data_IF_419789909395
#
_entry.id   IF_419789909395
#
_cell.length_a   1.000
_cell.length_b   1.000
_cell.length_c   1.000
_cell.angle_alpha   90.00
_cell.angle_beta   90.00
_cell.angle_gamma   90.00
#
_symmetry.space_group_name_H-M   'P 1'
#
loop_
_entity.id
_entity.type
_entity.pdbx_description
1 polymer ?
#
# COMPACT_ATOMS: atom_id res chain seq x y z
N UNK A 1 -15.39 -0.06 24.48
CA UNK A 1 -14.61 -0.45 23.47
C UNK A 1 -13.69 0.29 22.93
N UNK A 2 -12.38 -0.06 23.00
CA UNK A 2 -11.31 0.78 22.10
C UNK A 2 -10.32 0.39 21.12
N UNK A 3 -10.61 1.04 19.93
CA UNK A 3 -9.80 0.31 18.60
C UNK A 3 -8.32 0.68 18.76
N UNK A 4 -7.69 -0.17 18.80
CA UNK A 4 -6.00 -0.69 18.62
C UNK A 4 -5.29 -0.50 17.58
N UNK A 5 -5.51 -1.14 16.41
CA UNK A 5 -4.86 -1.28 15.61
C UNK A 5 -5.56 -1.26 13.94
N UNK A 6 -5.47 -1.62 13.00
CA UNK A 6 -5.77 -1.91 11.81
C UNK A 6 -4.90 -3.43 11.36
N UNK A 7 -5.75 -4.37 11.36
CA UNK A 7 -5.66 -5.95 10.91
C UNK A 7 -4.83 -5.83 9.47
N UNK A 8 -6.37 -5.36 8.59
CA UNK A 8 -6.15 -5.28 7.20
C UNK A 8 -6.90 -4.49 6.53
N UNK A 9 -6.85 -3.85 5.19
CA UNK A 9 -7.79 -3.26 4.68
C UNK A 9 -8.27 -4.15 3.19
N UNK A 10 -9.27 -3.68 2.48
CA UNK A 10 -9.14 -4.21 1.31
C UNK A 10 -9.09 -3.50 0.20
N UNK A 11 -8.78 -3.52 -1.02
CA UNK A 11 -7.92 -2.67 -2.22
C UNK A 11 -9.05 -3.42 -3.29
N UNK A 12 -10.09 -2.92 -4.06
CA UNK A 12 -10.22 -3.51 -5.11
C UNK A 12 -10.08 -2.98 -6.14
N UNK A 13 -9.52 -3.90 -7.06
CA UNK A 13 -8.80 -3.44 -8.29
C UNK A 13 -9.06 -4.25 -9.30
N UNK A 14 -8.15 -3.44 -10.60
CA UNK A 14 -9.05 -3.46 -12.17
C UNK A 14 -8.34 -5.38 -12.26
N UNK A 15 -7.62 -5.28 -11.67
CA UNK A 15 -6.07 -6.54 -12.29
C UNK A 15 -5.78 -7.28 -10.87
N UNK A 16 -6.12 -8.50 -10.60
CA UNK A 16 -5.39 -8.63 -9.52
C UNK A 16 -3.32 -8.84 -9.52
N UNK A 17 -3.36 -9.46 -10.50
CA UNK A 17 -1.90 -9.90 -11.02
C UNK A 17 -1.23 -8.69 -11.32
N UNK A 18 -2.03 -7.67 -11.97
CA UNK A 18 -0.83 -6.54 -11.73
C UNK A 18 -0.88 -5.76 -10.22
N UNK A 19 -1.84 -5.82 -9.74
CA UNK A 19 -1.59 -5.07 -7.92
C UNK A 19 -0.55 -6.11 -7.80
N UNK A 20 -0.51 -7.32 -7.60
CA UNK A 20 0.44 -8.10 -6.63
C UNK A 20 1.59 -7.94 -7.63
N UNK A 21 1.95 -8.05 -8.50
CA UNK A 21 3.61 -7.75 -8.96
C UNK A 21 4.00 -5.75 -8.80
N UNK A 22 2.90 -5.10 -8.98
CA UNK A 22 3.31 -3.96 -8.09
C UNK A 22 3.76 -4.24 -6.60
N UNK A 23 2.78 -4.47 -5.91
CA UNK A 23 2.86 -4.43 -4.72
C UNK A 23 4.41 -5.14 -3.90
N UNK A 24 4.62 -6.66 -4.73
CA UNK A 24 6.01 -7.21 -4.69
C UNK A 24 6.67 -6.28 -5.24
N UNK A 25 7.00 -5.13 -5.90
CA UNK A 25 7.87 -4.09 -5.87
C UNK A 25 8.65 -3.41 -4.56
N UNK A 26 7.41 -3.62 -3.56
CA UNK A 26 7.64 -2.83 -1.95
C UNK A 26 7.85 -3.40 -1.25
N UNK A 27 8.43 -4.66 -1.34
CA UNK A 27 8.27 -5.89 -0.57
C UNK A 27 7.34 -6.99 0.00
N UNK A 28 6.14 -6.00 -0.25
CA UNK A 28 5.24 -6.83 0.31
C UNK A 28 4.65 -8.75 -0.50
N UNK A 29 4.70 -9.74 0.41
CA UNK A 29 4.42 -10.43 0.40
C UNK A 29 2.84 -11.40 -0.36
N UNK A 30 2.54 -12.21 -1.70
CA UNK A 30 1.74 -12.23 -2.40
C UNK A 30 1.22 -13.94 -1.09
N UNK A 31 0.01 -13.89 -0.38
CA UNK A 31 -0.48 -14.72 -0.14
C UNK A 31 -1.97 -15.06 -0.76
N UNK A 32 -2.36 -16.66 -0.85
CA UNK A 32 -3.63 -17.44 -0.88
C UNK A 32 -4.00 -17.59 0.36
N UNK A 33 -5.28 -17.13 0.72
CA UNK A 33 -5.99 -17.70 1.64
C UNK A 33 -7.73 -17.65 1.13
N UNK A 34 -7.94 -19.22 2.39
CA UNK A 34 -9.43 -19.59 2.02
C UNK A 34 -10.16 -19.96 0.73
N UNK A 35 -11.04 -19.72 -0.16
CA UNK A 35 -11.05 -19.94 -1.27
C UNK A 35 -10.36 -19.32 -2.45
N UNK A 36 -9.10 -19.28 -2.44
CA UNK A 36 -8.38 -18.80 -3.76
C UNK A 36 -8.13 -17.07 -3.42
N UNK A 37 -8.42 -16.32 -2.20
CA UNK A 37 -8.53 -15.36 -1.90
C UNK A 37 -7.14 -14.67 -1.97
N UNK A 38 -7.15 -13.66 -2.52
CA UNK A 38 -5.69 -12.83 -2.62
C UNK A 38 -5.61 -11.67 -1.87
N UNK A 39 -3.85 -11.98 -0.91
CA UNK A 39 -3.59 -10.43 0.27
C UNK A 39 -2.08 -10.53 -0.37
N UNK A 40 -2.17 -9.08 0.44
CA UNK A 40 -0.20 -8.58 0.19
C UNK A 40 -0.35 -8.73 1.42
N UNK A 41 0.44 -9.26 2.08
CA UNK A 41 1.24 -9.27 3.57
C UNK A 41 2.37 -8.44 3.72
N UNK A 42 2.55 -7.72 4.73
CA UNK A 42 3.48 -7.03 5.23
C UNK A 42 3.62 -6.71 6.96
N UNK A 43 4.88 -6.68 7.31
CA UNK A 43 4.71 -6.90 8.89
C UNK A 43 4.02 -7.54 9.59
N UNK A 44 2.76 -7.15 10.10
CA UNK A 44 1.69 -7.78 11.04
C UNK A 44 0.66 -7.72 10.32
N UNK A 45 0.26 -7.00 9.21
CA UNK A 45 -0.35 -6.43 8.05
C UNK A 45 -1.21 -7.28 7.06
N UNK A 46 -2.03 -6.75 6.27
CA UNK A 46 -2.16 -7.22 4.76
C UNK A 46 -3.02 -6.33 4.17
N UNK A 47 -2.98 -6.38 3.26
CA UNK A 47 -4.30 -5.84 1.88
C UNK A 47 -4.60 -7.20 1.27
N UNK A 48 -6.23 -6.84 1.69
CA UNK A 48 -6.49 -8.11 0.37
C UNK A 48 -7.23 -7.68 -0.39
N UNK A 49 -7.28 -8.18 -1.84
CA UNK A 49 -7.34 -7.73 -3.08
C UNK A 49 -8.75 -8.70 -3.20
N UNK A 50 -9.67 -7.50 -3.66
CA UNK A 50 -11.07 -7.86 -4.83
C UNK A 50 -10.87 -7.29 -6.34
N UNK A 51 -10.95 -8.09 -6.84
CA UNK A 51 -11.34 -8.07 -8.30
C UNK A 51 -12.51 -7.03 -8.64
N UNK A 52 -12.17 -6.23 -9.39
CA UNK A 52 -13.08 -5.56 -9.75
C UNK A 52 -14.39 -6.00 -10.83
N UNK A 53 -15.90 -5.53 -9.72
CA UNK A 53 -16.82 -6.26 -10.37
C UNK A 53 -17.27 -7.90 -10.41
N UNK A 54 -15.96 -8.20 -9.42
CA UNK A 54 -16.27 -9.59 -8.12
C UNK A 54 -16.08 -9.56 -6.87
N UNK A 55 -16.61 -8.32 -6.28
CA UNK A 55 -16.07 -8.47 -4.93
C UNK A 55 -16.53 -9.47 -4.19
N UNK A 56 -16.33 -9.76 -3.00
CA UNK A 56 -16.73 -11.04 -1.68
C UNK A 56 -17.98 -10.03 -0.93
N UNK A 57 -18.95 -10.52 -0.98
CA UNK A 57 -19.85 -10.09 -0.08
C UNK A 57 -19.24 -9.92 1.47
N UNK A 58 -19.69 -9.32 2.78
CA UNK A 58 -19.61 -8.11 2.11
C UNK A 58 -18.45 -7.25 1.56
N UNK A 59 -18.88 -6.00 1.23
CA UNK A 59 -17.59 -5.27 0.82
C UNK A 59 -18.11 -3.56 0.71
N UNK A 60 -17.26 -2.90 0.54
CA UNK A 60 -17.57 -1.40 0.84
C UNK A 60 -18.94 -1.27 0.07
N UNK A 61 -19.93 0.24 0.53
CA UNK A 61 -21.00 0.34 -0.29
C UNK A 61 -20.63 1.38 -1.60
N UNK A 62 -19.62 1.70 -1.70
CA UNK A 62 -18.74 2.26 -3.33
C UNK A 62 -17.45 1.57 -3.40
N UNK A 63 -17.60 -0.11 -3.50
CA UNK A 63 -16.41 -0.33 -3.75
C UNK A 63 -15.89 -0.09 -5.54
N UNK A 64 -14.49 0.62 -5.44
CA UNK A 64 -14.21 0.68 -6.86
C UNK A 64 -12.97 1.08 -6.79
N UNK A 65 -11.97 0.60 -7.79
CA UNK A 65 -10.87 0.79 -8.10
C UNK A 65 -10.10 2.47 -7.95
N UNK A 66 -9.25 2.78 -7.29
CA UNK A 66 -8.11 3.98 -7.57
C UNK A 66 -8.57 5.19 -7.20
N UNK A 67 -9.26 4.55 -5.36
CA UNK A 67 -9.86 5.98 -4.62
C UNK A 67 -9.23 5.84 -3.46
N UNK A 68 -8.02 4.84 -3.04
CA UNK A 68 -7.46 4.62 -2.06
C UNK A 68 -6.68 5.82 -2.09
N UNK A 69 -5.99 6.30 -0.84
CA UNK A 69 -4.47 6.80 -0.65
C UNK A 69 -4.31 6.63 0.65
N UNK A 70 -2.87 5.90 0.64
CA UNK A 70 -2.26 5.43 1.76
C UNK A 70 -1.07 5.56 2.01
N UNK A 71 -0.57 5.90 3.52
CA UNK A 71 0.89 5.71 3.97
C UNK A 71 1.48 4.91 4.67
N UNK A 72 2.06 4.49 3.82
CA UNK A 72 2.97 3.11 4.15
C UNK A 72 4.61 3.48 5.48
N UNK A 73 4.64 3.08 6.05
CA UNK A 73 5.94 3.14 6.99
C UNK A 73 6.64 2.00 6.07
N UNK A 74 8.13 2.47 6.08
CA UNK A 74 9.49 1.60 5.39
C UNK A 74 10.48 1.63 5.95
N UNK A 75 11.04 0.12 6.11
CA UNK A 75 12.33 0.15 6.44
C UNK A 75 13.19 0.59 5.69
N UNK A 76 14.69 1.03 6.79
CA UNK A 76 15.48 1.54 6.22
C UNK A 76 15.48 3.72 5.95
N UNK A 77 16.15 3.98 5.37
CA UNK A 77 16.19 5.14 4.89
C UNK A 77 15.14 5.61 4.06
N UNK A 78 14.30 7.32 4.16
CA UNK A 78 13.91 7.20 2.83
C UNK A 78 14.79 7.62 1.28
N UNK A 79 16.38 7.63 1.10
CA UNK A 79 16.83 7.53 0.11
C UNK A 79 17.11 5.91 -0.23
N UNK A 80 17.10 5.14 0.84
CA UNK A 80 16.98 3.68 0.22
C UNK A 80 15.73 3.61 -0.30
N UNK A 81 15.08 4.01 0.21
CA UNK A 81 13.57 3.67 -0.76
C UNK A 81 13.22 4.10 -2.17
N UNK A 82 14.16 5.52 -1.90
CA UNK A 82 13.88 5.92 -3.29
C UNK A 82 14.92 5.31 -4.44
N UNK A 83 15.86 4.98 -3.37
CA UNK A 83 17.23 4.34 -5.07
C UNK A 83 16.13 3.00 -5.45
N UNK A 84 15.67 1.63 -4.23
CA UNK A 84 14.85 1.14 -4.74
C UNK A 84 13.97 1.25 -5.71
N UNK A 85 13.18 2.52 -5.85
CA UNK A 85 11.71 2.94 -6.36
C UNK A 85 12.38 2.93 -7.84
N UNK A 86 13.45 3.40 -8.03
CA UNK A 86 14.11 3.87 -9.21
C UNK A 86 14.56 2.20 -9.65
N UNK A 87 15.50 1.65 -9.36
CA UNK A 87 16.06 0.15 -9.77
C UNK A 87 14.43 -0.68 -10.21
N UNK A 88 13.16 -0.70 -9.82
CA UNK A 88 12.36 -1.45 -9.93
C UNK A 88 11.36 -0.32 -11.03
N UNK A 89 11.63 0.59 -11.61
CA UNK A 89 11.01 1.39 -12.34
C UNK A 89 9.45 1.61 -12.10
N UNK A 90 9.83 2.44 -10.60
CA UNK A 90 8.95 2.62 -9.76
C UNK A 90 8.52 4.57 -10.09
N UNK A 91 8.18 5.77 -10.72
CA UNK A 91 8.46 7.09 -10.90
C UNK A 91 7.66 7.27 -9.30
N UNK A 92 8.73 8.42 -8.98
CA UNK A 92 7.97 9.01 -7.67
C UNK A 92 7.70 10.54 -8.20
N UNK A 93 5.90 10.50 -8.09
CA UNK A 93 4.87 11.83 -8.48
C UNK A 93 5.50 13.34 -7.38
N UNK A 94 6.11 12.90 -6.08
CA UNK A 94 6.32 14.36 -5.55
C UNK A 94 7.21 13.47 -4.09
N UNK A 95 7.58 14.84 -4.02
CA UNK A 95 8.85 14.14 -2.60
C UNK A 95 10.73 14.34 -3.15
N UNK A 96 11.69 13.93 -2.21
CA UNK A 96 10.99 13.63 -0.97
C UNK A 96 10.18 15.22 -0.39
N UNK A 97 9.50 15.35 0.84
CA UNK A 97 8.50 16.19 1.19
C UNK A 97 8.49 16.26 2.92
N UNK A 98 8.11 16.71 3.50
CA UNK A 98 8.01 16.77 4.88
C UNK A 98 6.61 16.80 5.41
N UNK A 99 5.82 15.53 6.29
CA UNK A 99 4.54 15.32 6.06
C UNK A 99 4.42 15.05 7.98
N UNK A 100 3.11 14.98 8.16
CA UNK A 100 2.68 14.86 9.68
C UNK A 100 2.03 13.46 9.61
N UNK A 101 3.18 12.29 10.27
CA UNK A 101 2.78 10.84 10.94
C UNK A 101 2.11 10.71 11.86
N UNK A 102 0.88 9.61 12.27
CA UNK A 102 0.44 9.02 13.01
C UNK A 102 0.78 9.66 14.67
N UNK A 103 2.29 9.14 14.39
CA UNK A 103 3.12 9.64 15.74
C UNK A 103 4.09 10.58 16.18
N UNK A 104 4.11 11.24 14.40
CA UNK A 104 5.31 12.28 14.50
C UNK A 104 5.86 12.94 13.25
N UNK A 105 6.69 13.54 13.04
CA UNK A 105 7.41 13.77 11.70
C UNK A 105 6.99 13.26 10.96
N UNK A 106 7.21 13.25 9.35
CA UNK A 106 7.94 11.78 8.61
C UNK A 106 8.40 12.66 7.70
N UNK A 107 9.15 11.69 7.12
CA UNK A 107 9.56 12.40 5.59
C UNK A 107 9.17 11.12 4.53
N UNK A 108 8.32 11.63 3.54
CA UNK A 108 7.84 10.84 2.36
C UNK A 108 8.26 11.13 0.83
N UNK A 109 7.29 10.38 -0.08
CA UNK A 109 7.82 10.10 -1.24
C UNK A 109 6.16 9.40 -2.09
N UNK A 110 5.89 9.89 -2.80
CA UNK A 110 4.48 9.90 -3.23
C UNK A 110 4.39 8.73 -4.68
N UNK A 111 3.79 7.70 -4.59
CA UNK A 111 3.62 7.02 -6.36
C UNK A 111 2.17 7.13 -6.30
N UNK A 112 2.09 6.28 -7.06
CA UNK A 112 1.06 5.45 -7.69
C UNK A 112 1.06 3.94 -8.10
N UNK A 113 -0.10 3.32 -7.98
CA UNK A 113 -0.08 2.02 -8.27
C UNK A 113 -0.54 1.54 -9.44
N UNK A 114 -1.08 0.18 -9.78
CA UNK A 114 -1.53 0.20 -11.39
C UNK A 114 -3.12 0.52 -11.37
N UNK A 115 -4.06 1.37 -10.03
CA UNK A 115 -5.44 1.47 -10.07
C UNK A 115 -5.32 2.60 -10.42
N UNK A 116 -4.36 3.39 -10.02
CA UNK A 116 -4.02 5.30 -10.00
C UNK A 116 -4.13 5.59 -7.92
N UNK A 117 -4.34 4.46 -7.33
CA UNK A 117 -4.26 4.86 -5.61
C UNK A 117 -2.78 5.63 -5.91
N UNK A 118 -3.05 6.53 -4.65
CA UNK A 118 -1.62 7.34 -4.19
C UNK A 118 -1.47 6.51 -2.91
N UNK A 119 -0.11 6.40 -3.09
CA UNK A 119 0.62 5.35 -1.82
C UNK A 119 1.99 6.49 -1.55
N UNK A 120 2.01 6.51 -0.47
CA UNK A 120 2.80 7.80 0.33
C UNK A 120 4.01 6.46 0.85
N UNK A 121 4.88 6.56 0.59
CA UNK A 121 6.00 5.64 1.23
C UNK A 121 6.80 6.22 2.20
N UNK A 122 7.11 6.77 3.43
CA UNK A 122 7.42 7.17 4.52
C UNK A 122 8.40 6.78 5.64
N UNK A 123 9.15 7.21 6.63
CA UNK A 123 10.47 7.13 7.24
C UNK A 123 10.17 8.17 8.25
N UNK A 124 10.01 7.52 9.14
CA UNK A 124 9.92 8.77 10.77
C UNK A 124 11.42 9.08 10.89
N UNK A 125 11.45 10.80 11.23
CA UNK A 125 12.13 11.18 11.83
C UNK A 125 12.79 11.18 12.36
N UNK A 126 14.15 10.86 13.09
CA UNK A 126 14.92 10.64 13.78
C UNK A 126 15.81 11.84 15.03
N UNK A 127 15.46 11.85 15.85
CA UNK A 127 16.06 13.18 16.54
C UNK A 127 17.27 12.56 17.23
#
# INVERSE_FOLDING_TARGET
>A
MRVTRLDHLVLTVRDIEQSVAFYQKLGMKHQTFADNRTALQFGDQKINLHQLGREYYPNAAKAQSGSADLCFITCGSLEDTMAHLSAVGIDIEEGPVARTGATGPIDSVYIRDPDGNLIELAEYRVD
#
